data_IF_379094127853
#
_entry.id   IF_379094127853
#
_cell.length_a   1.000
_cell.length_b   1.000
_cell.length_c   1.000
_cell.angle_alpha   90.00
_cell.angle_beta   90.00
_cell.angle_gamma   90.00
#
_symmetry.space_group_name_H-M   'P 1'
#
loop_
_entity.id
_entity.type
_entity.pdbx_description
1 polymer ?
#
# COMPACT_ATOMS: atom_id res chain seq x y z
N UNK A 1 18.16 7.07 -0.53
CA UNK A 1 17.06 6.81 -1.53
C UNK A 1 16.51 7.69 -1.89
N UNK A 2 16.11 9.14 -0.98
CA UNK A 2 15.08 10.31 -1.29
C UNK A 2 15.75 10.67 -2.82
N UNK A 3 16.72 11.37 -2.84
CA UNK A 3 17.86 11.78 -3.63
C UNK A 3 16.97 10.98 -5.19
N UNK A 4 17.43 9.59 -5.28
CA UNK A 4 17.15 8.57 -5.78
C UNK A 4 15.67 8.79 -6.53
N UNK A 5 14.82 8.82 -5.74
CA UNK A 5 13.12 8.65 -5.91
C UNK A 5 12.88 10.28 -6.35
N UNK A 6 13.25 11.27 -6.11
CA UNK A 6 13.21 12.47 -7.09
C UNK A 6 14.10 12.67 -8.65
N UNK A 7 15.14 11.97 -8.28
CA UNK A 7 15.37 11.71 -9.98
C UNK A 7 14.66 10.83 -10.87
N UNK A 8 13.57 10.14 -10.26
CA UNK A 8 12.95 9.45 -10.91
C UNK A 8 11.44 9.85 -11.01
N UNK A 9 11.44 11.10 -10.56
CA UNK A 9 10.10 11.48 -10.48
C UNK A 9 9.26 11.69 -9.21
N UNK A 10 9.37 10.56 -8.67
CA UNK A 10 8.58 10.43 -7.12
C UNK A 10 8.98 11.44 -6.37
N UNK A 11 7.95 12.17 -6.02
CA UNK A 11 8.23 13.81 -4.47
C UNK A 11 7.23 13.75 -3.42
N UNK A 12 6.82 12.21 -3.28
CA UNK A 12 5.54 11.90 -2.19
C UNK A 12 5.94 10.10 -1.96
N UNK A 13 6.47 10.06 -0.54
CA UNK A 13 6.48 8.05 -0.54
C UNK A 13 5.79 8.58 1.03
N UNK A 14 5.02 7.51 0.72
CA UNK A 14 4.70 6.37 2.17
C UNK A 14 5.69 5.79 2.70
N UNK A 15 6.22 5.54 3.94
CA UNK A 15 7.42 4.14 4.13
C UNK A 15 7.14 3.84 5.43
N UNK A 16 6.92 2.73 5.59
CA UNK A 16 6.81 1.82 6.54
C UNK A 16 8.30 1.82 7.19
N UNK A 17 8.25 2.07 8.71
CA UNK A 17 8.76 1.94 9.75
C UNK A 17 8.56 1.20 10.95
N UNK A 18 9.70 0.26 10.71
CA UNK A 18 9.08 -0.99 11.85
C UNK A 18 9.10 -0.67 13.29
N UNK A 19 8.45 -0.76 13.94
CA UNK A 19 8.32 -0.10 15.41
C UNK A 19 8.28 -1.66 16.44
N UNK A 20 8.53 -2.49 15.80
CA UNK A 20 8.67 -4.09 16.50
C UNK A 20 10.23 -4.25 17.85
N UNK A 21 10.68 -3.79 17.45
CA UNK A 21 12.41 -3.79 18.03
C UNK A 21 12.00 -3.06 19.34
N UNK A 22 13.56 -3.51 20.28
CA UNK A 22 13.02 -2.58 21.45
C UNK A 22 13.52 -1.44 21.95
N UNK A 23 13.82 -0.46 20.85
CA UNK A 23 13.79 0.56 20.47
C UNK A 23 13.44 1.52 19.18
N UNK A 24 13.37 2.79 19.30
CA UNK A 24 12.64 3.34 17.98
C UNK A 24 13.76 3.95 17.52
N UNK A 25 14.68 3.54 17.21
CA UNK A 25 16.12 4.35 16.68
C UNK A 25 16.18 4.60 15.00
N UNK A 26 15.07 4.14 14.40
CA UNK A 26 14.58 3.81 13.05
C UNK A 26 13.62 4.83 12.80
N UNK A 27 12.83 5.34 13.62
CA UNK A 27 11.63 6.00 13.89
C UNK A 27 12.09 7.44 13.70
N UNK A 28 13.59 7.86 14.82
CA UNK A 28 14.29 8.83 14.97
C UNK A 28 14.53 9.24 13.43
N UNK A 29 15.77 8.40 13.34
CA UNK A 29 16.25 8.57 11.76
C UNK A 29 15.28 8.81 10.73
N UNK A 30 14.11 7.98 10.74
CA UNK A 30 13.54 8.58 9.65
C UNK A 30 12.88 9.84 9.77
N UNK A 31 13.05 10.40 11.15
CA UNK A 31 11.41 11.62 11.17
C UNK A 31 12.88 12.89 11.10
N UNK A 32 14.26 12.84 11.39
CA UNK A 32 15.27 13.62 11.09
C UNK A 32 15.28 13.66 8.88
N UNK A 33 15.75 12.64 8.47
CA UNK A 33 15.24 13.17 6.91
C UNK A 33 14.04 13.45 6.58
N UNK A 34 13.07 13.13 7.21
CA UNK A 34 11.50 13.44 6.65
C UNK A 34 11.69 15.60 7.22
N UNK A 35 12.79 15.91 8.44
CA UNK A 35 12.74 17.50 8.41
C UNK A 35 13.53 17.55 7.33
N UNK A 36 15.43 17.10 7.29
CA UNK A 36 16.07 17.41 6.18
C UNK A 36 15.80 17.57 4.80
N UNK A 37 14.36 16.49 4.13
CA UNK A 37 13.97 16.54 2.93
C UNK A 37 12.84 17.38 2.36
N UNK A 38 12.13 17.70 3.38
CA UNK A 38 10.90 18.38 3.23
C UNK A 38 10.58 19.26 2.41
N UNK A 39 11.76 20.12 1.96
CA UNK A 39 11.94 20.97 0.97
C UNK A 39 12.00 20.40 -0.62
N UNK A 40 11.87 19.07 -0.94
CA UNK A 40 12.63 18.25 -2.09
C UNK A 40 11.25 17.49 -2.44
N UNK A 41 11.12 16.38 -1.14
CA UNK A 41 10.11 15.57 -1.43
C UNK A 41 9.11 15.24 0.14
N UNK A 42 8.00 15.24 -0.08
CA UNK A 42 7.15 14.65 1.00
C UNK A 42 6.83 12.88 1.89
N UNK A 43 7.55 12.94 2.95
CA UNK A 43 7.59 11.79 3.75
C UNK A 43 6.47 11.60 4.76
N UNK A 44 5.87 10.97 3.89
CA UNK A 44 4.39 10.17 5.21
C UNK A 44 5.09 8.43 5.67
N UNK A 45 5.30 8.62 6.91
CA UNK A 45 5.79 7.57 7.87
C UNK A 45 4.61 6.83 8.34
N UNK A 46 4.57 5.84 8.57
CA UNK A 46 3.55 4.61 8.69
C UNK A 46 4.45 3.66 10.07
N UNK A 47 3.57 4.13 10.92
CA UNK A 47 4.25 3.02 12.60
C UNK A 47 3.66 1.63 12.13
N UNK A 48 5.00 0.57 11.88
CA UNK A 48 4.67 -0.70 10.85
C UNK A 48 5.09 -1.44 12.46
N UNK A 49 3.95 -2.44 12.85
CA UNK A 49 4.09 -3.39 13.53
C UNK A 49 5.34 -5.26 13.05
N UNK A 50 5.91 -4.62 12.41
CA UNK A 50 6.68 -5.77 11.90
C UNK A 50 6.34 -7.50 11.90
N UNK A 51 6.64 -7.76 13.02
CA UNK A 51 6.56 -8.66 13.72
C UNK A 51 4.88 -8.84 14.03
N UNK A 52 4.19 -8.40 14.09
CA UNK A 52 2.72 -8.03 14.23
C UNK A 52 2.87 -7.40 15.98
N UNK A 53 1.35 -6.61 16.01
CA UNK A 53 0.91 -5.76 17.03
C UNK A 53 1.10 -6.32 18.05
N UNK A 54 0.24 -7.84 18.37
CA UNK A 54 0.37 -8.51 19.37
C UNK A 54 1.40 -9.14 20.22
N UNK A 55 2.82 -8.74 19.77
CA UNK A 55 3.71 -9.10 20.29
C UNK A 55 4.23 -8.31 21.57
N UNK A 56 4.88 -8.79 22.46
CA UNK A 56 5.09 -7.86 23.54
C UNK A 56 5.82 -6.27 22.81
N UNK A 57 5.09 -5.16 23.75
CA UNK A 57 5.82 -3.82 23.64
C UNK A 57 5.54 -3.69 22.51
N UNK A 58 5.09 -3.94 21.16
CA UNK A 58 4.72 -3.62 19.91
C UNK A 58 4.12 -2.01 20.20
N UNK A 59 2.94 -2.37 20.46
CA UNK A 59 1.71 -1.59 20.50
C UNK A 59 2.11 -0.34 21.42
N UNK A 60 2.93 -0.29 22.91
CA UNK A 60 3.34 0.55 23.19
C UNK A 60 4.52 1.59 22.09
N UNK A 61 5.24 0.74 21.69
CA UNK A 61 5.96 1.51 20.84
C UNK A 61 5.50 1.99 19.20
N UNK A 62 4.49 1.45 18.63
CA UNK A 62 3.21 1.97 18.08
C UNK A 62 2.64 3.54 17.91
N UNK A 63 2.57 3.41 19.65
CA UNK A 63 1.93 4.56 20.17
C UNK A 63 2.79 5.93 20.53
N UNK A 64 3.90 5.38 21.13
CA UNK A 64 5.18 6.36 21.42
C UNK A 64 5.37 7.16 19.83
N UNK A 65 5.51 6.15 18.52
CA UNK A 65 6.08 6.41 17.17
C UNK A 65 5.25 7.82 16.56
N UNK A 66 3.72 7.58 16.73
CA UNK A 66 2.50 7.96 16.55
C UNK A 66 3.08 9.42 17.36
N UNK A 67 3.17 9.20 18.44
CA UNK A 67 3.49 10.86 19.87
C UNK A 67 4.63 11.26 19.09
N UNK A 68 5.46 10.20 18.40
CA UNK A 68 6.91 11.48 17.73
C UNK A 68 6.92 12.09 16.90
N UNK A 69 5.64 11.89 15.96
CA UNK A 69 5.11 12.49 14.50
C UNK A 69 5.11 11.69 13.70
N UNK A 70 5.47 10.51 13.92
CA UNK A 70 4.69 9.15 12.58
C UNK A 70 3.32 9.74 12.18
N UNK A 71 3.01 9.36 10.41
CA UNK A 71 1.73 10.36 10.14
C UNK A 71 0.51 9.25 10.00
N UNK A 72 0.59 7.97 10.26
CA UNK A 72 0.19 6.97 9.36
C UNK A 72 0.04 5.55 10.03
N UNK A 73 -1.28 4.98 10.68
CA UNK A 73 -0.99 3.16 11.48
C UNK A 73 -0.76 2.59 10.11
N UNK A 74 0.22 1.60 10.95
CA UNK A 74 0.38 0.30 9.86
C UNK A 74 0.18 -0.97 10.64
N UNK A 75 -0.14 -2.11 9.97
CA UNK A 75 -0.41 -3.51 10.62
C UNK A 75 -0.28 -4.35 9.76
N UNK A 76 -0.13 -5.72 9.79
CA UNK A 76 -0.01 -6.63 9.45
C UNK A 76 -0.52 -8.30 9.78
N UNK A 77 -1.62 -8.09 10.35
CA UNK A 77 -2.78 -8.79 10.84
C UNK A 77 -2.46 -10.16 10.25
N UNK A 78 -2.02 -10.65 9.26
CA UNK A 78 -1.59 -12.21 8.63
C UNK A 78 -0.24 -12.69 9.27
N UNK A 79 0.54 -11.87 10.05
CA UNK A 79 1.38 -12.20 10.36
C UNK A 79 1.02 -12.76 11.85
N UNK A 80 0.17 -12.24 12.58
CA UNK A 80 -0.08 -12.64 14.10
C UNK A 80 -0.44 -14.23 14.19
N UNK A 81 -0.83 -15.15 14.95
CA UNK A 81 -0.22 -16.79 15.19
C UNK A 81 -1.65 -16.94 14.37
N UNK A 82 -2.81 -16.48 14.82
CA UNK A 82 -4.04 -16.92 13.83
C UNK A 82 -5.03 -15.88 13.56
N UNK A 83 -6.28 -16.31 13.05
CA UNK A 83 -6.79 -15.23 12.17
C UNK A 83 -7.61 -14.59 13.09
N UNK A 84 -7.95 -15.42 14.67
CA UNK A 84 -8.82 -14.62 15.40
C UNK A 84 -7.95 -13.14 16.15
N UNK A 85 -6.17 -13.46 16.18
CA UNK A 85 -5.49 -12.79 16.77
C UNK A 85 -5.03 -11.47 15.20
N UNK A 86 -5.29 -12.26 14.84
CA UNK A 86 -5.35 -10.56 13.15
C UNK A 86 -6.31 -9.75 12.95
N UNK A 87 -7.94 -10.46 13.15
CA UNK A 87 -9.25 -9.26 13.49
C UNK A 87 -8.74 -8.52 14.80
N UNK A 88 -8.18 -8.85 15.49
CA UNK A 88 -8.10 -8.26 17.07
C UNK A 88 -7.17 -6.99 16.79
N UNK A 89 -5.39 -7.78 16.20
CA UNK A 89 -4.96 -6.42 15.73
C UNK A 89 -5.38 -5.38 15.14
N UNK A 90 -6.37 -5.89 14.02
CA UNK A 90 -7.39 -4.83 13.24
C UNK A 90 -8.05 -3.77 13.80
N UNK A 91 -8.79 -4.62 14.96
CA UNK A 91 -9.62 -3.72 15.43
C UNK A 91 -9.01 -2.81 16.63
N UNK A 92 -7.96 -3.00 17.02
CA UNK A 92 -7.04 -2.24 18.27
C UNK A 92 -6.39 -1.37 17.18
N UNK A 93 -6.52 -1.29 16.11
CA UNK A 93 -5.12 -0.32 15.32
C UNK A 93 -6.41 0.69 14.53
N UNK A 94 -7.39 -0.36 13.75
CA UNK A 94 -8.48 1.18 13.18
C UNK A 94 -9.49 1.78 14.65
N UNK A 95 -9.66 1.06 15.56
CA UNK A 95 -9.91 1.98 16.45
C UNK A 95 -8.71 3.12 17.15
N UNK A 96 -7.63 3.24 17.17
CA UNK A 96 -6.63 3.80 17.69
C UNK A 96 -6.27 4.43 16.49
N UNK A 97 -6.45 4.39 15.22
CA UNK A 97 -6.90 5.32 14.25
C UNK A 97 -7.72 6.63 13.99
N UNK A 98 -9.23 6.35 14.28
CA UNK A 98 -10.35 6.48 14.66
C UNK A 98 -10.19 7.54 15.47
N UNK A 99 -10.03 7.47 16.62
CA UNK A 99 -9.66 8.22 17.63
C UNK A 99 -8.93 9.56 17.44
N UNK A 100 -7.72 9.13 16.45
CA UNK A 100 -6.22 10.17 16.21
C UNK A 100 -6.58 10.78 15.54
N UNK A 101 -7.85 10.76 14.47
CA UNK A 101 -7.74 10.93 13.05
C UNK A 101 -6.52 10.75 12.02
N UNK A 102 -5.92 9.54 12.40
CA UNK A 102 -5.17 9.16 11.31
C UNK A 102 -5.57 7.99 9.92
N UNK A 103 -4.57 8.10 9.30
CA UNK A 103 -4.79 7.17 8.06
C UNK A 103 -4.36 6.05 8.41
N UNK A 104 -4.60 4.97 7.59
CA UNK A 104 -4.45 3.54 8.27
C UNK A 104 -4.06 2.94 6.80
N UNK A 105 -2.75 2.02 7.06
CA UNK A 105 -2.20 1.58 5.36
C UNK A 105 -1.50 0.02 6.12
N UNK A 106 -2.45 -1.19 5.67
CA UNK A 106 -1.86 -2.87 6.59
C UNK A 106 -1.31 -3.31 5.44
N UNK A 107 -0.28 -3.98 5.66
CA UNK A 107 0.03 -4.91 4.83
C UNK A 107 -1.01 -5.84 5.21
N UNK A 108 -1.56 -6.24 3.92
CA UNK A 108 -3.23 -7.34 4.34
C UNK A 108 -2.97 -8.32 3.98
N UNK A 109 -3.14 -9.68 3.92
CA UNK A 109 -3.34 -10.82 3.19
C UNK A 109 -2.72 -11.12 2.03
N UNK A 110 -1.34 -10.83 2.64
CA UNK A 110 0.26 -11.11 1.81
C UNK A 110 0.75 -12.32 1.93
N UNK A 111 -0.59 -13.05 1.33
CA UNK A 111 -0.30 -14.66 1.60
C UNK A 111 -0.74 -15.55 0.10
N UNK A 112 -0.27 -16.91 0.28
CA UNK A 112 -0.64 -17.68 -0.95
C UNK A 112 -2.47 -18.09 -0.17
N UNK A 113 -2.26 -18.17 0.45
CA UNK A 113 -3.60 -18.77 1.22
C UNK A 113 -4.76 -18.18 0.97
N UNK A 114 -6.19 -18.61 0.21
CA UNK A 114 -7.17 -18.37 0.44
C UNK A 114 -7.75 -17.90 1.20
N UNK A 115 -7.50 -18.29 2.77
CA UNK A 115 -8.26 -18.43 3.95
C UNK A 115 -7.97 -17.26 4.55
N UNK A 116 -6.70 -16.75 4.15
CA UNK A 116 -6.28 -15.32 4.69
C UNK A 116 -7.29 -14.17 4.40
N UNK A 117 -8.24 -14.18 5.06
CA UNK A 117 -9.03 -12.72 4.71
C UNK A 117 -9.65 -12.00 5.69
N UNK A 118 -8.10 -11.05 6.22
CA UNK A 118 -8.70 -10.15 7.10
C UNK A 118 -9.02 -9.02 6.48
N UNK A 119 -8.88 -8.40 5.11
CA UNK A 119 -9.34 -7.74 4.39
C UNK A 119 -10.82 -7.49 4.50
N UNK A 120 -11.47 -8.47 4.78
CA UNK A 120 -13.06 -8.61 5.42
C UNK A 120 -12.92 -7.73 6.75
N UNK A 121 -12.21 -8.20 7.66
CA UNK A 121 -12.85 -7.45 8.99
C UNK A 121 -12.00 -5.98 9.21
N UNK A 122 -10.70 -5.77 8.12
CA UNK A 122 -10.83 -4.61 7.55
C UNK A 122 -11.70 -3.65 7.16
N UNK A 123 -12.30 -4.04 6.31
CA UNK A 123 -13.58 -3.41 5.68
C UNK A 123 -14.51 -3.07 6.62
N UNK A 124 -14.87 -4.35 7.12
CA UNK A 124 -16.15 -3.99 8.23
C UNK A 124 -15.67 -2.78 9.41
N UNK A 125 -14.41 -2.45 9.76
CA UNK A 125 -13.79 -1.81 11.12
C UNK A 125 -13.38 -0.60 10.29
N UNK A 126 -13.63 -0.23 8.77
CA UNK A 126 -13.81 0.51 8.22
C UNK A 126 -14.81 1.42 8.13
N UNK A 127 -15.75 0.43 7.75
CA UNK A 127 -17.15 0.97 7.71
C UNK A 127 -18.15 0.98 9.30
N UNK A 128 -18.07 0.17 10.15
CA UNK A 128 -18.23 1.00 11.47
C UNK A 128 -17.65 1.75 12.07
N UNK A 129 -16.30 2.33 11.74
CA UNK A 129 -15.81 3.68 12.56
C UNK A 129 -16.19 4.63 11.78
N UNK A 130 -16.75 4.82 10.47
CA UNK A 130 -16.59 5.82 9.21
C UNK A 130 -15.60 6.08 9.00
N UNK A 131 -14.53 5.42 8.59
CA UNK A 131 -13.02 5.59 7.66
C UNK A 131 -12.95 5.86 6.89
N UNK A 132 -14.03 5.59 6.25
CA UNK A 132 -14.33 5.60 4.94
C UNK A 132 -13.18 5.89 3.55
N UNK A 133 -12.42 5.74 2.60
CA UNK A 133 -11.08 6.16 1.95
C UNK A 133 -10.04 6.74 2.66
N UNK A 134 -9.92 6.50 4.27
CA UNK A 134 -8.88 6.31 5.10
C UNK A 134 -8.05 5.34 5.28
N UNK A 135 -8.68 4.09 4.64
CA UNK A 135 -8.09 3.04 5.27
C UNK A 135 -7.40 2.58 3.87
N UNK A 136 -6.48 1.70 3.88
CA UNK A 136 -5.61 1.10 2.59
C UNK A 136 -5.45 -0.39 2.96
N UNK A 137 -5.47 -1.51 2.15
CA UNK A 137 -5.04 -2.62 1.97
C UNK A 137 -4.17 -2.91 1.32
N UNK A 138 -2.77 -3.15 1.24
CA UNK A 138 -1.47 -3.35 0.81
C UNK A 138 -1.44 -5.16 0.10
N UNK A 139 -1.30 -4.98 -0.77
CA UNK A 139 -0.93 -6.67 -1.59
C UNK A 139 -1.97 -7.39 -1.78
N UNK A 140 -2.79 -7.64 -0.35
CA UNK A 140 -4.26 -8.41 -0.91
C UNK A 140 -3.98 -9.71 -1.82
N UNK A 141 -2.81 -10.22 -1.73
CA UNK A 141 -1.82 -11.59 -2.35
C UNK A 141 -3.29 -12.36 -2.25
N UNK A 142 -3.91 -12.58 -0.93
CA UNK A 142 -4.83 -13.98 -1.42
C UNK A 142 -5.88 -13.81 -1.52
N UNK A 143 -5.97 -13.23 -2.37
CA UNK A 143 -7.52 -12.80 -3.21
C UNK A 143 -7.57 -13.33 -4.60
N UNK A 144 -6.11 -13.44 -5.07
CA UNK A 144 -5.56 -14.06 -6.32
C UNK A 144 -6.44 -15.76 -5.73
N UNK A 145 -6.02 -16.52 -4.83
CA UNK A 145 -6.75 -17.45 -4.90
C UNK A 145 -8.25 -17.62 -3.94
N UNK A 146 -8.99 -16.66 -3.90
CA UNK A 146 -10.22 -16.85 -3.48
C UNK A 146 -11.02 -17.26 -4.57
N UNK A 147 -12.30 -17.53 -3.70
CA UNK A 147 -13.51 -18.20 -4.37
C UNK A 147 -14.17 -17.23 -5.27
N UNK A 148 -14.51 -17.47 -6.61
CA UNK A 148 -15.31 -16.31 -7.19
C UNK A 148 -16.49 -15.56 -6.73
N UNK A 149 -17.11 -17.06 -5.74
CA UNK A 149 -18.31 -16.50 -4.77
C UNK A 149 -18.10 -15.36 -3.73
N UNK A 150 -17.22 -15.38 -3.27
CA UNK A 150 -16.88 -15.32 -1.96
C UNK A 150 -15.99 -13.64 -2.63
N UNK A 151 -15.49 -13.43 -3.30
CA UNK A 151 -15.00 -12.14 -3.58
C UNK A 151 -15.71 -11.40 -4.41
N UNK A 152 -17.34 -11.71 -4.94
CA UNK A 152 -17.80 -11.02 -5.74
C UNK A 152 -18.52 -10.53 -4.26
N UNK A 153 -18.47 -11.33 -3.09
CA UNK A 153 -19.45 -10.48 -1.78
C UNK A 153 -18.32 -9.45 -1.49
N UNK A 154 -17.36 -10.00 -1.29
CA UNK A 154 -16.25 -9.07 -0.40
C UNK A 154 -15.98 -8.17 -1.43
N UNK A 155 -16.01 -7.68 -2.80
CA UNK A 155 -15.75 -6.32 -3.38
C UNK A 155 -17.02 -5.47 -3.17
N UNK A 156 -17.75 -5.70 -2.73
CA UNK A 156 -19.37 -4.67 -2.62
C UNK A 156 -19.01 -4.12 -1.05
N UNK A 157 -18.04 -4.69 -0.34
CA UNK A 157 -18.37 -4.29 1.28
C UNK A 157 -17.31 -3.39 0.93
N UNK A 158 -15.83 -3.51 0.10
CA UNK A 158 -15.06 -3.30 -0.22
C UNK A 158 -15.19 -1.67 -0.42
N UNK A 159 -16.03 -1.72 -1.19
CA UNK A 159 -17.08 -0.35 -2.39
C UNK A 159 -17.55 0.68 -1.45
N UNK A 160 -17.95 -0.32 -0.68
CA UNK A 160 -19.01 0.79 0.79
C UNK A 160 -18.31 1.27 1.99
N UNK A 161 -16.98 0.56 1.89
CA UNK A 161 -15.90 1.31 2.87
C UNK A 161 -15.03 2.30 2.32
N UNK A 162 -15.14 2.25 0.86
CA UNK A 162 -14.63 3.30 0.26
C UNK A 162 -12.63 2.66 0.43
N UNK A 163 -12.74 1.42 0.34
CA UNK A 163 -11.13 0.81 0.95
C UNK A 163 -10.39 0.95 0.07
N UNK A 164 -9.17 2.13 0.04
CA UNK A 164 -7.88 1.72 -1.05
C UNK A 164 -7.15 0.50 -1.11
N UNK A 165 -6.51 0.26 -2.32
CA UNK A 165 -5.94 -1.13 -2.41
C UNK A 165 -4.64 -0.76 -3.25
N UNK A 166 -3.42 -1.33 -2.10
CA UNK A 166 -1.86 -1.12 -2.87
C UNK A 166 -1.77 -2.08 -3.55
N UNK A 167 -1.96 -2.74 -4.63
CA UNK A 167 -1.24 -3.71 -5.02
C UNK A 167 0.63 -3.76 -5.25
N UNK A 168 1.92 -4.56 -5.20
CA UNK A 168 2.93 -4.05 -5.32
C UNK A 168 3.81 -5.27 -6.03
N UNK A 169 3.54 -5.19 -7.74
CA UNK A 169 3.65 -6.01 -8.18
C UNK A 169 5.47 -6.34 -8.09
N UNK A 170 6.27 -5.93 -8.20
CA UNK A 170 7.33 -6.35 -8.42
C UNK A 170 7.59 -7.17 -6.85
N UNK A 171 7.34 -7.10 -5.61
CA UNK A 171 7.49 -8.21 -4.57
C UNK A 171 6.53 -9.16 -4.58
N UNK A 172 5.45 -8.65 -4.85
CA UNK A 172 4.15 -9.78 -4.96
C UNK A 172 4.88 -10.95 -6.11
N UNK A 173 5.21 -10.58 -6.86
CA UNK A 173 5.58 -11.76 -7.84
C UNK A 173 6.48 -12.45 -7.52
N UNK A 174 7.80 -11.90 -6.52
CA UNK A 174 8.84 -12.55 -6.45
C UNK A 174 8.79 -13.67 -5.17
N UNK A 175 7.72 -13.30 -3.84
CA UNK A 175 7.73 -14.04 -2.93
C UNK A 175 6.59 -14.75 -2.97
N UNK A 176 5.16 -14.39 -3.92
CA UNK A 176 4.07 -15.32 -3.55
C UNK A 176 4.53 -16.58 -4.62
N UNK A 177 3.19 -17.47 -4.47
CA UNK A 177 3.81 -18.89 -5.14
C UNK A 177 5.19 -19.55 -5.29
N UNK A 178 6.06 -19.45 -4.16
CA UNK A 178 7.03 -20.19 -3.75
C UNK A 178 6.84 -21.68 -3.09
N UNK A 179 5.12 -21.78 -2.67
CA UNK A 179 4.92 -23.08 -2.09
C UNK A 179 4.54 -24.16 -3.61
N UNK A 180 4.43 -23.07 -4.49
CA UNK A 180 3.75 -23.70 -6.12
C UNK A 180 4.67 -24.79 -6.44
N UNK A 181 3.38 -26.07 -6.98
CA UNK A 181 4.78 -26.10 -8.43
C UNK A 181 4.55 -25.92 -9.65
N UNK A 182 3.91 -26.31 -10.66
CA UNK A 182 3.53 -25.75 -12.06
C UNK A 182 1.76 -26.64 -11.93
N UNK A 183 1.16 -25.08 -12.77
CA UNK A 183 1.89 -23.65 -12.55
C UNK A 183 1.66 -22.75 -11.35
N UNK A 184 2.39 -22.38 -11.55
CA UNK A 184 2.95 -21.11 -10.27
C UNK A 184 1.42 -19.93 -10.73
N UNK A 185 1.50 -19.70 -9.73
CA UNK A 185 0.68 -18.68 -9.72
C UNK A 185 1.45 -16.89 -9.95
N UNK A 186 0.97 -16.21 -10.09
CA UNK A 186 1.14 -14.43 -10.57
C UNK A 186 1.41 -14.25 -9.22
N UNK A 187 0.94 -14.42 -7.79
CA UNK A 187 1.31 -13.69 -6.65
C UNK A 187 0.38 -12.32 -6.24
N UNK A 188 -0.52 -11.79 -7.59
CA UNK A 188 -1.13 -10.17 -7.38
C UNK A 188 -2.39 -10.27 -7.16
N UNK A 189 -3.18 -9.52 -6.17
CA UNK A 189 -4.64 -9.42 -6.51
C UNK A 189 -5.23 -9.41 -7.70
N UNK A 190 -6.58 -9.32 -7.66
CA UNK A 190 -7.48 -9.23 -8.76
C UNK A 190 -7.60 -7.26 -9.07
N UNK A 191 -6.46 -7.17 -9.74
CA UNK A 191 -6.31 -5.98 -10.01
C UNK A 191 -7.96 -5.50 -11.19
N UNK A 192 -7.60 -6.40 -12.17
CA UNK A 192 -8.37 -6.16 -13.34
C UNK A 192 -10.07 -5.56 -12.70
N UNK A 193 -10.26 -6.85 -11.80
CA UNK A 193 -11.63 -6.52 -11.19
C UNK A 193 -11.83 -5.35 -10.35
N UNK A 194 -10.94 -5.36 -9.70
CA UNK A 194 -11.13 -3.98 -8.32
C UNK A 194 -11.14 -2.50 -9.26
N UNK A 195 -10.40 -2.14 -9.96
CA UNK A 195 -10.49 -1.35 -10.47
C UNK A 195 -11.98 -0.85 -11.80
N UNK A 196 -12.56 -2.33 -11.99
CA UNK A 196 -13.72 -2.30 -12.73
C UNK A 196 -14.89 -2.03 -11.84
N UNK A 197 -14.60 -2.55 -10.92
CA UNK A 197 -15.70 -2.50 -9.49
C UNK A 197 -15.52 -1.10 -9.13
N UNK A 198 -15.06 -0.50 -9.73
CA UNK A 198 -14.79 1.27 -8.81
C UNK A 198 -13.63 1.83 -7.64
N UNK A 199 -13.32 0.39 -7.42
CA UNK A 199 -12.13 0.73 -6.23
C UNK A 199 -11.13 1.37 -6.22
N UNK A 200 -10.73 2.58 -5.60
CA UNK A 200 -8.97 3.08 -5.72
C UNK A 200 -8.22 2.61 -5.80
N UNK A 201 -7.66 2.05 -6.72
CA UNK A 201 -6.34 1.08 -6.74
C UNK A 201 -4.94 2.14 -7.13
N UNK A 202 -3.96 1.42 -6.32
CA UNK A 202 -2.67 2.31 -6.58
C UNK A 202 -1.65 1.67 -6.68
N UNK A 203 -0.59 1.55 -7.62
CA UNK A 203 0.50 0.88 -7.23
C UNK A 203 1.92 0.99 -6.12
N UNK A 204 1.85 0.34 -5.46
CA UNK A 204 3.16 0.52 -4.51
C UNK A 204 4.68 0.17 -4.91
N UNK A 205 5.91 1.07 -5.44
CA UNK A 205 7.10 0.04 -5.02
C UNK A 205 7.32 -1.49 -4.25
N UNK A 206 6.81 -0.96 -2.96
CA UNK A 206 7.61 -1.33 -1.82
C UNK A 206 8.91 -1.76 -1.67
N UNK A 207 9.50 -2.47 -1.79
CA UNK A 207 11.25 -2.96 -1.56
C UNK A 207 12.44 -2.40 -2.15
N UNK A 208 13.43 -1.72 -2.01
CA UNK A 208 13.89 -1.24 -2.77
C UNK A 208 15.70 -1.31 -2.09
N UNK A 209 16.26 -2.61 -3.07
CA UNK A 209 17.75 -3.01 -2.46
C UNK A 209 17.64 -3.16 -1.16
N UNK A 210 16.53 -3.74 -0.42
CA UNK A 210 16.40 -4.12 0.80
C UNK A 210 16.58 -5.98 1.01
N UNK A 211 16.35 -6.48 2.03
CA UNK A 211 16.80 -7.79 1.98
C UNK A 211 15.56 -8.66 1.45
N UNK A 212 14.19 -8.74 1.65
CA UNK A 212 13.36 -9.10 0.55
C UNK A 212 13.51 -9.13 -0.82
N UNK A 213 14.34 -7.44 -1.18
CA UNK A 213 14.09 -7.33 -2.55
C UNK A 213 15.47 -6.79 -2.98
N UNK A 214 16.45 -7.66 -3.56
CA UNK A 214 17.39 -6.92 -4.04
C UNK A 214 17.68 -5.95 -5.09
N UNK A 215 16.51 -5.64 -5.62
CA UNK A 215 16.15 -4.72 -7.11
C UNK A 215 15.47 -3.03 -6.71
N UNK A 216 14.40 -3.13 -7.30
CA UNK A 216 14.02 -1.71 -7.09
C UNK A 216 15.07 -0.11 -7.89
N UNK A 217 14.42 0.47 -7.99
CA UNK A 217 14.64 1.86 -8.44
C UNK A 217 14.07 2.89 -8.50
N UNK A 218 12.88 3.33 -7.72
CA UNK A 218 12.26 4.12 -6.97
C UNK A 218 11.42 4.67 -8.19
N UNK A 219 11.35 3.71 -9.92
CA UNK A 219 11.18 4.33 -11.00
C UNK A 219 9.45 3.72 -10.90
N UNK A 220 8.66 4.77 -10.66
CA UNK A 220 6.71 3.90 -10.25
C UNK A 220 6.24 4.05 -11.76
N UNK A 221 6.81 4.33 -12.92
CA UNK A 221 6.52 3.50 -14.49
C UNK A 221 7.10 2.22 -14.63
N UNK A 222 8.54 1.93 -13.79
CA UNK A 222 8.44 0.20 -14.05
C UNK A 222 7.57 -0.23 -13.03
N UNK A 223 7.09 -0.02 -12.41
CA UNK A 223 5.43 -0.51 -11.26
C UNK A 223 4.86 -0.38 -12.41
N UNK A 224 4.34 0.34 -13.15
CA UNK A 224 3.09 0.16 -13.48
C UNK A 224 3.48 -0.76 -14.73
N UNK A 225 4.32 -0.51 -15.33
CA UNK A 225 5.17 -1.49 -16.45
C UNK A 225 4.88 -3.17 -15.74
N UNK A 226 5.22 -3.69 -15.20
CA UNK A 226 5.26 -4.64 -14.61
C UNK A 226 3.72 -5.16 -14.39
N UNK A 227 3.28 -4.25 -13.48
CA UNK A 227 1.83 -4.31 -13.08
C UNK A 227 1.01 -4.86 -14.59
N UNK A 228 1.29 -3.79 -15.37
CA UNK A 228 0.26 -3.93 -16.99
C UNK A 228 0.74 -5.43 -17.57
N UNK A 229 1.65 -5.74 -17.21
CA UNK A 229 1.86 -7.29 -18.07
C UNK A 229 1.17 -8.09 -16.94
N UNK A 230 1.59 -8.45 -15.69
CA UNK A 230 1.08 -9.20 -14.83
C UNK A 230 -0.42 -9.48 -14.72
N UNK A 231 -1.10 -8.08 -14.60
CA UNK A 231 -2.48 -8.19 -14.40
C UNK A 231 -3.41 -8.37 -15.78
N UNK A 232 -2.67 -8.61 -16.82
CA UNK A 232 -3.01 -8.62 -18.39
C UNK A 232 -3.77 -7.92 -18.86
N UNK A 233 -3.22 -6.22 -18.55
CA UNK A 233 -4.10 -5.15 -18.69
C UNK A 233 -3.44 -4.31 -19.73
N UNK A 234 -3.18 -5.22 -21.15
CA UNK A 234 -2.68 -4.61 -22.66
C UNK A 234 -4.13 -3.69 -23.30
N UNK A 235 -5.20 -3.45 -22.45
CA UNK A 235 -6.07 -3.10 -23.41
C UNK A 235 -6.12 -1.31 -23.28
N UNK A 236 -6.65 -0.54 -24.22
CA UNK A 236 -6.26 1.28 -23.89
C UNK A 236 -6.56 1.30 -22.64
N UNK A 237 -7.72 1.32 -22.14
CA UNK A 237 -8.24 2.11 -21.03
C UNK A 237 -7.44 1.26 -19.71
N UNK A 238 -7.31 0.15 -20.25
CA UNK A 238 -6.28 -0.95 -18.88
C UNK A 238 -5.21 0.11 -18.69
N UNK A 239 -4.21 0.23 -19.69
CA UNK A 239 -2.98 0.81 -19.68
C UNK A 239 -3.11 2.16 -18.88
N UNK A 240 -4.09 3.27 -19.56
CA UNK A 240 -4.37 4.56 -18.66
C UNK A 240 -4.68 4.14 -17.39
N UNK A 241 -5.08 3.45 -16.98
CA UNK A 241 -5.31 2.41 -15.75
C UNK A 241 -4.15 2.67 -14.84
N UNK A 242 -3.47 1.66 -15.66
CA UNK A 242 -2.08 1.29 -14.43
C UNK A 242 -1.22 2.33 -14.42
N UNK A 243 -1.12 3.68 -15.55
CA UNK A 243 -0.49 5.23 -15.07
C UNK A 243 -1.13 5.82 -14.08
N UNK A 244 -2.32 6.34 -14.62
CA UNK A 244 -3.13 6.51 -13.10
C UNK A 244 -3.23 5.87 -11.63
N UNK A 245 -2.85 4.78 -11.88
CA UNK A 245 -2.22 3.82 -10.38
C UNK A 245 -1.52 4.29 -10.34
N UNK A 246 -0.22 4.77 -10.73
CA UNK A 246 1.02 5.53 -10.28
C UNK A 246 1.05 6.69 -9.95
N UNK A 247 -0.18 7.86 -10.22
CA UNK A 247 -0.12 8.71 -10.24
C UNK A 247 -1.61 9.27 -9.40
N UNK A 248 -2.48 9.52 -10.11
CA UNK A 248 -3.46 10.36 -9.74
C UNK A 248 -4.52 9.41 -8.79
N UNK A 249 -4.20 8.19 -8.44
CA UNK A 249 -4.86 6.97 -7.44
C UNK A 249 -3.77 7.21 -6.35
N UNK A 250 -2.47 7.18 -6.70
CA UNK A 250 -1.54 7.29 -5.42
C UNK A 250 -1.74 8.15 -4.73
N UNK A 251 -2.37 9.75 -5.81
CA UNK A 251 -2.42 10.99 -4.80
C UNK A 251 -3.52 10.74 -3.65
N UNK A 252 -4.24 9.88 -4.61
CA UNK A 252 -5.91 10.11 -3.36
C UNK A 252 -5.33 8.85 -2.22
N UNK A 253 -4.56 7.75 -2.65
CA UNK A 253 -4.37 6.87 -0.99
C UNK A 253 -3.79 8.02 -0.16
N UNK A 254 -2.48 8.86 -0.87
CA UNK A 254 -1.83 9.86 -0.23
C UNK A 254 -2.05 10.96 0.71
N UNK A 255 -3.30 11.21 0.05
CA UNK A 255 -4.81 12.34 0.66
C UNK A 255 -3.93 13.49 0.38
N UNK A 256 -3.02 13.44 -0.87
CA UNK A 256 -2.80 14.81 -1.64
C UNK A 256 -3.26 16.02 -2.22
N UNK A 257 -4.17 16.94 -1.39
CA UNK A 257 -5.50 17.83 -1.75
C UNK A 257 -4.74 18.53 -2.83
N UNK A 258 -3.16 18.84 -2.84
CA UNK A 258 -2.97 20.07 -4.31
C UNK A 258 -2.57 19.34 -5.12
N UNK A 259 -3.12 18.11 -5.31
CA UNK A 259 -2.17 17.51 -6.80
C UNK A 259 -3.25 17.92 -8.29
N UNK A 260 -1.96 17.70 -8.76
CA UNK A 260 -2.57 17.58 -10.34
C UNK A 260 -2.60 19.21 -11.08
N UNK A 261 -2.81 18.86 -12.65
CA UNK A 261 -2.42 20.23 -13.64
C UNK A 261 -3.66 21.01 -13.51
N UNK A 262 -3.80 21.99 -12.27
CA UNK A 262 -5.19 22.67 -11.87
C UNK A 262 -4.61 23.83 -11.06
N UNK A 263 -5.14 25.01 -11.68
CA UNK A 263 -5.13 26.31 -10.68
C UNK A 263 -5.49 25.79 -9.02
N UNK A 264 -4.32 26.03 -8.61
CA UNK A 264 -4.21 26.14 -7.08
C UNK A 264 -3.38 24.87 -6.59
N UNK A 265 -3.25 23.96 -7.25
CA UNK A 265 -1.89 22.66 -6.77
C UNK A 265 -0.67 23.33 -7.47
N UNK A 266 0.18 22.36 -6.62
CA UNK A 266 1.38 22.49 -6.59
C UNK A 266 2.14 22.59 -7.93
N UNK A 267 3.65 23.26 -8.30
CA UNK A 267 3.95 23.70 -8.95
C UNK A 267 5.10 22.13 -9.96
N UNK A 268 4.88 20.97 -8.85
CA UNK A 268 5.71 20.16 -8.91
C UNK A 268 5.01 19.30 -10.30
N UNK A 269 6.08 19.08 -11.29
CA UNK A 269 5.60 18.80 -12.27
C UNK A 269 6.88 17.50 -13.18
N UNK A 270 6.56 16.32 -13.61
CA UNK A 270 7.52 15.49 -14.41
C UNK A 270 6.98 15.82 -15.51
N UNK A 271 8.11 16.07 -16.76
CA UNK A 271 7.84 16.13 -17.99
C UNK A 271 8.82 14.88 -18.22
N UNK A 272 7.79 14.11 -19.00
CA UNK A 272 8.58 12.04 -19.89
C UNK A 272 8.52 12.84 -21.18
N UNK A 273 9.37 12.04 -21.88
CA UNK A 273 10.03 12.14 -23.47
C UNK A 273 9.05 11.46 -23.88
N UNK A 274 7.71 11.12 -24.33
CA UNK A 274 6.43 10.50 -24.68
C UNK A 274 5.56 11.10 -25.14
N UNK A 275 4.66 11.24 -25.99
CA UNK A 275 3.09 11.88 -26.50
C UNK A 275 1.95 11.28 -25.88
N UNK A 276 2.19 10.34 -24.88
CA UNK A 276 0.75 10.10 -24.48
C UNK A 276 1.20 9.24 -22.95
N UNK A 277 0.07 8.58 -21.97
CA UNK A 277 0.01 8.23 -21.02
C UNK A 277 0.78 6.58 -21.46
N UNK A 278 0.43 6.06 -22.33
CA UNK A 278 0.50 4.73 -23.11
C UNK A 278 2.07 4.63 -23.34
N UNK A 279 2.13 5.33 -24.27
CA UNK A 279 3.73 5.46 -24.72
C UNK A 279 4.86 5.68 -23.27
N UNK A 280 4.29 6.24 -22.14
CA UNK A 280 5.05 6.16 -20.87
C UNK A 280 5.31 4.75 -20.73
N UNK A 281 4.57 3.82 -20.67
CA UNK A 281 4.71 3.19 -19.99
C UNK A 281 5.86 2.24 -20.53
N UNK A 282 6.27 2.38 -21.59
CA UNK A 282 6.99 1.86 -22.56
C UNK A 282 8.30 1.75 -22.26
#
# INVERSE_FOLDING_TARGET
LCKWAIARGTLTIRSHVDVSGENLLAVDALLEIKDEMKDYIDLQLVAFPQDGLLRSNCLNNLIKSLDMGVDVIGGIPHFERTMDDGSESIKILCELAEKRGLLVDMHCDESDDPNSRHIETLTYHTNRLKMNGRVAGSHLTSMHSMDNYYFSKLIGLMIEAEINVIPNPLINITIQGKHDNYPKRRGMTRVPEQIKAGLNVAFGHDCVMDPWYPLGSHDMLEVAHMALHIAHMTGINEMISCFDAVTTSAAKVLHLDKYGLKKGCYGDIVILQCKDKIEALR
#
